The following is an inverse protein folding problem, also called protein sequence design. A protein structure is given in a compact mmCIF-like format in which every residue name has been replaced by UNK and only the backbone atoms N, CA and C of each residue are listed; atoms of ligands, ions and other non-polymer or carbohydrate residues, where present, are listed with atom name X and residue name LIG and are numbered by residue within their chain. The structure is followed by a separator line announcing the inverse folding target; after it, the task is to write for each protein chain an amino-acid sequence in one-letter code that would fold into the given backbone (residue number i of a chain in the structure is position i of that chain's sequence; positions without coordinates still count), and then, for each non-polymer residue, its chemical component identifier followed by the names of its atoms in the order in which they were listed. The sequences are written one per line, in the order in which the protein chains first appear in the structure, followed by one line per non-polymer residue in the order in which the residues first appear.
data_IF_187622030943
#
_entry.id   IF_187622030943
#
_cell.length_a   1.000
_cell.length_b   1.000
_cell.length_c   1.000
_cell.angle_alpha   90.00
_cell.angle_beta   90.00
_cell.angle_gamma   90.00
#
_symmetry.space_group_name_H-M   'P 1'
#
loop_
_entity.id
_entity.type
_entity.pdbx_description
1 polymer ?
#
# COMPACT_ATOMS: atom_id res chain seq x y z
N UNK A 1 -74.56 24.70 38.58
CA UNK A 1 -74.04 25.00 39.75
C UNK A 1 -73.12 23.78 39.99
N UNK A 2 -71.92 23.62 40.13
CA UNK A 2 -71.14 22.41 40.47
C UNK A 2 -71.52 22.23 42.26
N UNK A 3 -71.88 20.95 42.54
CA UNK A 3 -72.65 20.65 43.92
C UNK A 3 -71.06 20.57 44.81
N UNK A 4 -71.02 21.15 45.97
CA UNK A 4 -69.89 21.33 47.01
C UNK A 4 -69.52 19.86 47.32
N UNK A 5 -69.88 18.58 47.24
CA UNK A 5 -69.13 17.11 47.25
C UNK A 5 -67.94 17.40 46.39
N UNK A 6 -67.82 17.70 45.00
CA UNK A 6 -66.63 17.37 43.59
C UNK A 6 -65.18 18.83 44.22
N UNK A 7 -65.56 19.01 45.74
CA UNK A 7 -64.36 19.71 46.42
C UNK A 7 -63.61 18.90 47.63
N UNK A 8 -63.79 17.72 47.84
CA UNK A 8 -63.23 16.82 48.88
C UNK A 8 -61.80 16.78 48.17
N UNK A 9 -60.81 16.78 49.14
CA UNK A 9 -59.53 16.51 48.88
C UNK A 9 -59.17 15.26 48.21
N UNK A 10 -58.06 14.38 47.30
CA UNK A 10 -58.32 13.20 46.69
C UNK A 10 -58.00 12.27 47.97
N UNK A 11 -58.62 11.24 48.18
CA UNK A 11 -58.42 10.74 49.47
C UNK A 11 -56.87 10.20 49.03
N UNK A 12 -56.63 9.66 50.91
CA UNK A 12 -55.00 9.81 50.81
C UNK A 12 -54.31 8.33 49.66
N UNK A 13 -55.22 7.43 50.05
CA UNK A 13 -54.61 6.63 48.47
C UNK A 13 -55.00 6.51 47.28
N UNK A 14 -55.63 7.60 46.69
CA UNK A 14 -55.52 7.55 45.28
C UNK A 14 -53.89 8.84 45.36
N UNK A 15 -53.34 8.97 46.04
CA UNK A 15 -52.40 10.18 46.13
C UNK A 15 -51.24 8.99 46.19
N UNK A 16 -51.66 8.43 47.10
CA UNK A 16 -50.09 7.31 47.02
C UNK A 16 -50.67 5.96 46.00
N UNK A 17 -51.29 5.37 45.74
CA UNK A 17 -51.39 5.48 43.55
C UNK A 17 -50.64 6.15 42.55
N UNK A 18 -51.20 7.31 42.70
CA UNK A 18 -50.54 8.51 42.03
C UNK A 18 -48.88 8.35 42.15
N UNK A 19 -48.45 8.72 43.24
CA UNK A 19 -47.29 8.68 43.51
C UNK A 19 -46.11 7.34 43.22
N UNK A 20 -46.83 6.41 43.63
CA UNK A 20 -45.95 4.92 43.21
C UNK A 20 -46.16 5.10 41.47
N UNK A 21 -47.23 5.05 41.16
CA UNK A 21 -46.90 5.10 39.54
C UNK A 21 -45.98 6.18 38.84
N UNK A 22 -45.73 7.36 39.53
CA UNK A 22 -44.98 8.53 38.93
C UNK A 22 -43.71 7.77 39.57
N UNK A 23 -43.25 7.17 40.39
CA UNK A 23 -41.75 6.92 41.16
C UNK A 23 -41.38 5.40 39.91
N UNK A 24 -42.40 4.55 39.19
CA UNK A 24 -42.27 3.95 38.56
C UNK A 24 -41.80 4.21 36.99
N UNK A 25 -42.30 5.52 36.84
CA UNK A 25 -42.75 6.36 35.31
C UNK A 25 -41.06 6.97 35.82
N UNK A 26 -41.36 7.59 36.77
CA UNK A 26 -39.73 8.37 37.04
C UNK A 26 -38.17 7.37 36.91
N UNK A 27 -38.30 6.08 37.56
CA UNK A 27 -37.57 4.70 37.66
C UNK A 27 -37.54 4.69 35.87
N UNK A 28 -38.28 4.22 35.11
CA UNK A 28 -38.45 3.99 33.80
C UNK A 28 -37.96 4.72 33.09
N UNK A 29 -38.09 6.19 33.04
CA UNK A 29 -37.13 7.42 32.31
C UNK A 29 -36.02 7.22 32.73
N UNK A 30 -35.76 6.43 33.93
CA UNK A 30 -33.98 6.92 34.24
C UNK A 30 -33.44 5.83 33.67
N UNK A 31 -34.22 4.56 33.53
CA UNK A 31 -33.44 3.51 33.32
C UNK A 31 -33.68 3.89 31.26
N UNK A 32 -34.60 4.44 30.94
CA UNK A 32 -34.59 5.14 29.64
C UNK A 32 -33.31 5.59 29.44
N UNK A 33 -33.28 6.91 29.87
CA UNK A 33 -32.17 8.02 29.99
C UNK A 33 -30.91 7.41 29.92
N UNK A 34 -30.80 6.38 30.60
CA UNK A 34 -29.32 5.98 30.64
C UNK A 34 -29.19 4.67 29.61
N UNK A 35 -30.28 4.27 28.95
CA UNK A 35 -30.05 3.47 27.42
C UNK A 35 -29.51 4.79 26.54
N UNK A 36 -30.72 6.18 26.74
CA UNK A 36 -30.65 7.14 25.51
C UNK A 36 -29.14 7.85 25.82
N UNK A 37 -28.48 7.93 26.88
CA UNK A 37 -27.17 8.08 27.08
C UNK A 37 -26.14 7.35 26.71
N UNK A 38 -26.77 5.85 26.59
CA UNK A 38 -25.40 5.48 25.96
C UNK A 38 -25.45 5.21 24.12
N UNK A 39 -25.73 6.27 23.93
CA UNK A 39 -25.57 7.18 22.57
C UNK A 39 -24.42 7.96 22.89
N UNK A 40 -23.54 8.42 22.37
CA UNK A 40 -22.17 8.81 22.49
C UNK A 40 -21.39 9.27 23.55
N UNK A 41 -20.76 7.44 23.71
CA UNK A 41 -19.81 7.31 24.85
C UNK A 41 -18.98 6.27 23.93
N UNK A 42 -17.72 5.99 24.60
CA UNK A 42 -16.87 5.40 23.78
C UNK A 42 -16.86 3.57 24.44
N UNK A 43 -16.96 2.80 23.80
CA UNK A 43 -17.01 0.98 24.44
C UNK A 43 -15.08 0.85 24.40
N UNK A 44 -15.38 0.62 26.19
CA UNK A 44 -13.83 0.33 26.58
C UNK A 44 -13.87 -1.00 26.95
N UNK A 45 -12.76 -1.82 26.76
CA UNK A 45 -12.22 -3.52 27.07
C UNK A 45 -11.26 -3.68 27.90
N UNK A 46 -10.94 -3.77 29.09
CA UNK A 46 -10.06 -3.60 29.95
C UNK A 46 -9.71 -5.12 30.34
N UNK A 47 -8.52 -5.57 30.89
CA UNK A 47 -8.04 -6.10 31.49
C UNK A 47 -8.62 -7.07 32.55
N UNK A 48 -8.23 -8.13 33.20
CA UNK A 48 -8.55 -8.71 34.60
C UNK A 48 -8.06 -7.67 35.65
N UNK A 49 -7.11 -7.03 35.80
CA UNK A 49 -6.96 -5.83 36.55
C UNK A 49 -7.71 -4.80 36.42
N UNK A 50 -8.26 -4.51 35.61
CA UNK A 50 -9.33 -3.32 35.90
C UNK A 50 -8.52 -1.76 35.11
N UNK A 51 -7.52 -2.29 34.89
CA UNK A 51 -6.86 -0.73 34.63
C UNK A 51 -5.96 -0.62 33.17
N UNK A 52 -5.70 -1.98 32.62
CA UNK A 52 -5.38 -1.96 31.78
C UNK A 52 -6.43 -2.03 30.45
N UNK A 53 -6.01 -1.02 29.32
CA UNK A 53 -7.18 -0.63 28.29
C UNK A 53 -6.61 -2.02 27.26
N UNK A 54 -7.54 -2.93 26.62
CA UNK A 54 -7.23 -3.81 25.66
C UNK A 54 -7.49 -3.14 24.63
N UNK A 55 -8.87 -2.56 24.70
CA UNK A 55 -9.66 -2.20 23.01
C UNK A 55 -10.37 -1.23 23.50
N UNK A 56 -10.90 0.14 22.20
CA UNK A 56 -11.76 0.47 22.58
C UNK A 56 -12.27 0.69 21.25
N UNK A 57 -13.55 0.65 21.21
CA UNK A 57 -14.63 1.68 20.20
C UNK A 57 -15.51 2.83 20.05
N UNK A 58 -15.18 4.07 19.63
CA UNK A 58 -15.89 4.85 19.34
C UNK A 58 -15.09 6.34 18.52
N UNK A 59 -15.34 7.19 18.48
CA UNK A 59 -14.68 8.95 18.37
C UNK A 59 -13.56 8.53 17.76
N UNK A 60 -13.29 8.70 16.76
CA UNK A 60 -11.52 9.37 16.96
C UNK A 60 -11.26 10.69 17.19
N UNK A 61 -10.18 10.84 18.69
CA UNK A 61 -10.00 12.16 19.23
C UNK A 61 -9.58 13.41 18.37
N UNK A 62 -9.03 12.78 17.02
CA UNK A 62 -8.89 14.38 16.34
C UNK A 62 -9.97 14.67 15.12
N UNK A 63 -10.87 13.86 14.60
CA UNK A 63 -11.28 13.89 13.60
C UNK A 63 -12.87 13.68 13.36
N UNK A 64 -13.18 13.29 15.06
CA UNK A 64 -14.97 12.51 14.82
C UNK A 64 -15.09 11.16 14.20
N UNK A 65 -14.48 11.03 13.29
CA UNK A 65 -15.27 9.28 12.84
C UNK A 65 -14.31 8.29 13.63
N UNK A 66 -16.08 7.45 13.29
CA UNK A 66 -15.80 5.88 14.57
C UNK A 66 -14.56 4.78 14.14
N UNK A 67 -13.88 4.38 15.00
CA UNK A 67 -13.13 3.27 14.51
C UNK A 67 -12.49 2.38 16.09
N UNK A 68 -12.27 1.53 15.63
CA UNK A 68 -11.55 0.30 16.73
C UNK A 68 -9.93 0.44 16.95
N UNK A 69 -9.32 0.87 18.38
CA UNK A 69 -8.71 0.61 18.63
C UNK A 69 -8.39 -0.54 19.29
N UNK A 70 -7.09 -1.61 19.45
CA UNK A 70 -6.35 -2.59 19.92
C UNK A 70 -5.35 -2.18 20.49
N UNK A 71 -5.06 -2.71 21.40
CA UNK A 71 -3.61 -2.45 22.30
C UNK A 71 -2.76 -3.45 22.85
N UNK A 72 -1.87 -3.76 22.63
CA UNK A 72 -1.14 -5.06 22.73
C UNK A 72 0.09 -4.79 23.43
N UNK A 73 0.26 -5.85 24.73
CA UNK A 73 1.27 -5.90 25.17
C UNK A 73 2.21 -6.44 24.05
N UNK A 74 3.35 -6.22 24.37
CA UNK A 74 4.70 -7.08 23.55
C UNK A 74 5.62 -6.42 24.31
N UNK A 75 6.79 -7.16 24.42
CA UNK A 75 8.17 -7.09 24.92
C UNK A 75 8.61 -6.72 23.76
N UNK A 76 9.72 -6.17 23.31
CA UNK A 76 10.24 -4.72 24.65
C UNK A 76 9.51 -3.70 24.32
N UNK A 77 8.36 -3.53 23.40
CA UNK A 77 7.58 -1.95 23.03
C UNK A 77 6.43 -2.20 22.97
N UNK A 78 5.39 -1.89 23.88
CA UNK A 78 3.52 -2.04 23.22
C UNK A 78 3.10 -1.36 21.78
N UNK A 79 2.55 -1.85 21.42
CA UNK A 79 1.75 -1.89 20.18
C UNK A 79 0.02 -1.93 20.56
N UNK A 80 -0.23 -0.96 19.61
CA UNK A 80 -1.62 -0.35 19.51
C UNK A 80 -1.94 -0.49 17.74
N UNK A 81 -2.94 -1.16 17.15
CA UNK A 81 -3.86 -0.92 15.92
C UNK A 81 -4.86 -0.23 16.31
N UNK A 82 -5.14 0.40 15.29
CA UNK A 82 -6.74 1.54 14.77
C UNK A 82 -7.02 1.14 13.54
N UNK A 83 -8.38 0.84 13.17
CA UNK A 83 -8.99 0.52 12.06
C UNK A 83 -10.23 1.58 11.95
N UNK A 84 -10.44 2.21 11.18
CA UNK A 84 -11.47 3.52 10.52
C UNK A 84 -11.67 3.58 9.21
N UNK A 85 -12.66 3.97 9.03
CA UNK A 85 -12.63 4.72 7.53
C UNK A 85 -12.02 3.99 6.39
N UNK A 86 -11.39 3.06 6.11
CA UNK A 86 -10.61 2.39 4.97
C UNK A 86 -9.10 2.48 5.50
N UNK A 87 -8.73 2.79 6.64
CA UNK A 87 -7.36 3.23 7.18
C UNK A 87 -7.31 2.00 8.41
N UNK A 88 -5.84 1.25 8.25
CA UNK A 88 -5.71 0.17 9.21
C UNK A 88 -4.13 1.22 9.62
N UNK A 89 -4.03 1.39 10.82
CA UNK A 89 -2.49 2.18 11.27
C UNK A 89 -2.06 1.14 12.39
N UNK A 90 -0.54 1.47 12.29
CA UNK A 90 0.17 0.77 13.48
C UNK A 90 1.21 1.49 13.76
N UNK A 91 1.00 1.69 15.36
CA UNK A 91 1.83 2.58 16.43
C UNK A 91 2.80 1.72 17.58
N UNK A 92 3.67 2.53 18.21
CA UNK A 92 4.15 1.88 19.07
C UNK A 92 3.30 2.69 20.37
N UNK A 93 3.20 2.19 21.45
CA UNK A 93 2.35 3.05 22.46
C UNK A 93 3.12 3.89 23.59
N UNK A 94 4.07 3.85 23.82
CA UNK A 94 5.13 4.27 24.08
C UNK A 94 5.46 6.10 23.08
N UNK A 95 5.22 7.07 24.36
CA UNK A 95 5.19 8.12 23.57
C UNK A 95 6.80 8.53 23.13
N UNK A 96 6.89 8.96 21.55
CA UNK A 96 8.14 9.23 21.35
C UNK A 96 9.12 8.54 20.58
N UNK A 97 8.92 7.69 20.22
CA UNK A 97 9.22 5.95 19.72
C UNK A 97 9.06 6.41 18.12
N UNK A 98 7.72 6.94 17.58
CA UNK A 98 7.53 6.93 16.23
C UNK A 98 6.14 8.62 16.48
N UNK A 99 6.79 9.07 15.75
CA UNK A 99 5.93 10.33 15.66
C UNK A 99 4.92 10.10 14.41
N UNK A 100 4.66 9.24 13.38
CA UNK A 100 3.92 9.16 12.53
C UNK A 100 3.81 7.49 12.30
N UNK A 101 2.57 6.95 12.67
CA UNK A 101 2.22 5.67 12.43
C UNK A 101 2.42 5.13 10.84
N UNK A 102 2.54 3.94 11.15
CA UNK A 102 2.75 2.82 9.82
C UNK A 102 1.29 3.08 9.69
N UNK A 103 0.74 2.60 7.88
CA UNK A 103 -0.41 2.38 7.42
C UNK A 103 -0.65 1.68 6.47
N UNK A 104 -1.72 1.07 6.24
CA UNK A 104 -2.40 0.75 5.00
C UNK A 104 -3.89 1.42 5.05
N UNK A 105 -3.81 2.28 3.91
CA UNK A 105 -4.89 2.93 3.48
C UNK A 105 -5.50 2.75 1.81
N UNK A 106 -6.88 2.68 1.48
CA UNK A 106 -7.58 2.64 0.14
C UNK A 106 -8.09 4.01 0.08
N UNK A 107 -7.34 4.14 -0.97
CA UNK A 107 -8.00 5.62 -1.37
C UNK A 107 -8.55 5.64 -3.21
N UNK A 108 -9.67 6.26 -3.45
CA UNK A 108 -10.51 5.99 -4.65
C UNK A 108 -11.01 8.08 -5.01
N UNK A 109 -10.23 8.21 -6.09
CA UNK A 109 -10.91 9.36 -7.06
C UNK A 109 -12.16 8.67 -7.51
N UNK A 110 -13.74 8.42 -7.36
CA UNK A 110 -14.50 7.60 -7.92
C UNK A 110 -14.77 7.35 -9.24
N UNK A 111 -14.11 7.87 -9.91
CA UNK A 111 -14.35 7.82 -11.59
C UNK A 111 -12.48 7.80 -12.25
N UNK A 112 -11.49 7.37 -11.93
CA UNK A 112 -10.44 7.67 -12.56
C UNK A 112 -9.20 6.91 -11.75
N UNK A 113 -9.11 6.11 -10.37
CA UNK A 113 -8.02 5.40 -10.24
C UNK A 113 -8.18 4.87 -8.63
N UNK A 114 -7.78 3.54 -8.35
CA UNK A 114 -7.79 3.45 -6.68
C UNK A 114 -6.27 3.24 -6.22
N UNK A 115 -6.20 3.92 -5.12
CA UNK A 115 -4.89 3.40 -4.64
C UNK A 115 -5.20 2.45 -3.30
N UNK A 116 -4.52 1.32 -3.22
CA UNK A 116 -3.78 0.74 -2.04
C UNK A 116 -2.17 0.99 -1.86
N UNK A 117 -2.51 2.03 -0.31
CA UNK A 117 -1.25 2.53 0.09
C UNK A 117 -0.80 2.21 1.55
N UNK A 118 0.43 1.80 1.60
CA UNK A 118 1.08 1.24 2.24
C UNK A 118 2.24 2.06 3.16
N UNK A 119 2.49 2.12 4.20
CA UNK A 119 3.56 3.48 4.55
C UNK A 119 4.16 2.96 5.83
N UNK A 120 5.36 3.05 5.88
CA UNK A 120 6.03 2.76 7.11
C UNK A 120 6.25 3.31 8.50
N UNK A 121 5.33 3.87 8.55
CA UNK A 121 5.57 5.35 9.20
C UNK A 121 7.12 6.23 9.78
N UNK A 122 7.28 6.87 10.60
CA UNK A 122 8.38 7.28 11.00
C UNK A 122 9.02 7.53 12.29
N UNK A 123 10.05 7.38 12.83
CA UNK A 123 10.63 7.60 13.88
C UNK A 123 10.53 8.99 14.55
N UNK A 124 10.78 9.89 14.18
CA UNK A 124 10.33 11.30 14.42
C UNK A 124 9.84 12.06 12.77
N UNK A 125 8.95 13.27 13.83
CA UNK A 125 8.25 14.43 12.91
C UNK A 125 9.06 14.82 11.62
N UNK A 126 9.99 15.14 11.57
CA UNK A 126 11.10 15.17 10.99
C UNK A 126 11.85 14.22 10.11
N UNK A 127 11.88 13.09 10.18
CA UNK A 127 11.96 11.84 9.52
C UNK A 127 11.06 11.55 8.65
N UNK A 128 11.82 10.93 7.39
CA UNK A 128 11.19 10.05 6.12
C UNK A 128 10.29 8.70 5.97
N UNK A 129 9.35 8.49 5.50
CA UNK A 129 8.90 7.03 5.49
C UNK A 129 8.63 6.85 4.28
N UNK A 130 8.80 5.13 4.12
CA UNK A 130 8.97 5.16 2.70
C UNK A 130 7.21 4.57 2.15
N UNK A 131 6.74 4.52 1.05
CA UNK A 131 5.59 4.18 0.87
C UNK A 131 5.18 3.92 -0.79
N UNK A 132 4.64 2.48 -0.75
CA UNK A 132 4.12 1.62 -1.63
C UNK A 132 2.93 1.59 -2.01
N UNK A 133 2.70 2.22 -3.01
CA UNK A 133 1.32 2.69 -3.78
C UNK A 133 1.37 1.54 -4.75
N UNK A 134 -0.11 0.60 -4.74
CA UNK A 134 -0.73 -0.21 -5.79
C UNK A 134 -1.58 0.62 -6.80
N UNK A 135 -1.43 1.03 -7.56
CA UNK A 135 -2.76 1.69 -8.53
C UNK A 135 -3.63 1.32 -9.31
N UNK A 136 -4.40 1.47 -9.83
CA UNK A 136 -5.35 0.86 -10.52
C UNK A 136 -5.74 1.79 -11.63
N UNK A 137 -5.68 1.85 -12.71
CA UNK A 137 -5.80 3.21 -13.79
C UNK A 137 -7.34 2.39 -14.44
N UNK A 138 -7.80 3.58 -14.98
CA UNK A 138 -9.45 3.76 -16.17
C UNK A 138 -8.88 3.37 -17.15
N UNK A 139 -9.87 2.71 -17.68
CA UNK A 139 -10.22 3.20 -19.55
C UNK A 139 -9.07 2.20 -20.23
N UNK A 140 -8.45 1.12 -19.78
CA UNK A 140 -7.26 0.59 -20.52
C UNK A 140 -5.82 1.24 -20.19
N UNK A 141 -5.85 1.75 -18.99
CA UNK A 141 -4.69 2.41 -18.28
C UNK A 141 -4.29 1.00 -18.12
N UNK A 142 -2.49 1.22 -18.29
CA UNK A 142 -1.65 0.05 -17.29
C UNK A 142 -1.73 0.57 -15.58
N UNK A 143 -1.69 -1.06 -15.22
CA UNK A 143 -1.19 -0.91 -13.63
C UNK A 143 -0.53 -0.20 -13.35
N UNK A 144 0.14 0.21 -11.86
CA UNK A 144 1.04 0.48 -11.56
C UNK A 144 2.10 0.55 -9.92
N UNK A 145 3.17 0.48 -9.73
CA UNK A 145 3.30 -0.24 -8.41
C UNK A 145 4.50 1.13 -8.64
N UNK A 146 4.13 1.34 -7.15
CA UNK A 146 5.01 2.91 -6.75
C UNK A 146 5.88 2.63 -5.72
N UNK A 147 6.76 2.76 -5.53
CA UNK A 147 7.61 2.65 -4.39
C UNK A 147 8.56 4.45 -4.23
N UNK A 148 8.37 4.65 -3.15
CA UNK A 148 8.53 6.85 -3.31
C UNK A 148 8.75 6.84 -1.63
N UNK A 149 9.57 7.85 -1.36
CA UNK A 149 9.46 8.62 -0.26
C UNK A 149 8.09 9.68 0.28
N UNK A 150 7.98 10.35 1.10
CA UNK A 150 6.61 11.06 1.84
C UNK A 150 6.68 11.99 0.31
N UNK A 151 5.25 12.67 -0.17
CA UNK A 151 5.53 13.62 -0.77
C UNK A 151 5.99 13.17 -1.95
N UNK A 152 6.59 12.31 -2.47
CA UNK A 152 6.59 12.03 -4.03
C UNK A 152 7.96 11.84 -4.34
N UNK A 153 9.30 11.98 -3.61
CA UNK A 153 10.72 12.50 -3.00
C UNK A 153 10.91 10.82 -3.68
N UNK A 154 12.64 10.68 -3.95
CA UNK A 154 12.85 9.06 -4.40
C UNK A 154 13.02 8.48 -2.84
N UNK A 155 13.03 7.45 -2.85
CA UNK A 155 13.12 6.26 -2.07
C UNK A 155 13.80 5.21 -2.58
N UNK A 156 14.72 4.79 -2.17
CA UNK A 156 16.31 3.78 -2.28
C UNK A 156 15.22 2.23 -2.18
N UNK A 157 14.93 1.80 -3.25
CA UNK A 157 14.51 0.81 -3.25
C UNK A 157 15.88 0.14 -3.38
N UNK A 158 16.23 -0.42 -2.48
CA UNK A 158 17.10 -1.87 -1.95
C UNK A 158 16.16 -2.99 -2.15
N UNK A 159 16.44 -3.51 -3.52
CA UNK A 159 16.26 -4.77 -3.75
C UNK A 159 17.94 -5.33 -3.58
N UNK A 160 18.05 -6.01 -2.25
CA UNK A 160 19.01 -6.98 -2.49
C UNK A 160 19.64 -7.75 -3.92
N UNK A 161 19.69 -7.17 -5.00
CA UNK A 161 19.87 -7.70 -6.13
C UNK A 161 19.52 -6.16 -7.62
N UNK A 162 20.04 -6.48 -8.76
CA UNK A 162 20.42 -5.32 -9.80
C UNK A 162 18.86 -5.70 -10.94
N UNK A 163 18.06 -5.35 -10.79
CA UNK A 163 16.91 -5.19 -11.71
C UNK A 163 15.81 -4.13 -11.87
N UNK A 164 15.96 -3.31 -12.25
CA UNK A 164 14.71 -2.45 -13.16
C UNK A 164 14.40 -3.16 -14.29
N UNK A 165 13.27 -2.86 -14.68
CA UNK A 165 12.98 -3.81 -16.03
C UNK A 165 13.22 -2.87 -17.38
N UNK A 166 13.76 -1.68 -17.09
CA UNK A 166 13.96 -0.26 -18.38
C UNK A 166 15.62 0.15 -18.40
N UNK A 167 16.37 -1.00 -17.66
CA UNK A 167 17.82 -0.93 -17.30
C UNK A 167 18.43 -2.27 -18.56
N UNK A 168 17.26 -3.29 -18.99
CA UNK A 168 17.82 -4.29 -19.60
C UNK A 168 16.49 -4.68 -21.04
N UNK A 169 18.07 -4.56 -21.85
CA UNK A 169 16.83 -4.76 -23.08
C UNK A 169 17.65 -6.55 -23.67
N UNK A 170 16.66 -7.42 -24.18
CA UNK A 170 17.27 -8.61 -24.67
C UNK A 170 16.38 -9.27 -26.20
N UNK A 171 16.64 -10.15 -26.60
CA UNK A 171 16.30 -10.71 -27.52
C UNK A 171 16.79 -11.49 -28.36
N UNK A 172 16.70 -11.63 -30.02
CA UNK A 172 17.29 -12.66 -30.72
C UNK A 172 17.03 -12.05 -32.24
N UNK A 173 17.86 -12.12 -33.18
CA UNK A 173 17.75 -11.80 -34.17
C UNK A 173 18.87 -12.31 -35.79
N UNK A 174 18.37 -13.06 -36.64
CA UNK A 174 18.97 -13.81 -37.41
C UNK A 174 19.79 -12.99 -38.38
N UNK A 175 21.30 -13.50 -38.41
CA UNK A 175 21.87 -12.67 -39.73
C UNK A 175 21.77 -14.44 -40.62
N UNK A 176 22.03 -13.83 -41.98
CA UNK A 176 22.01 -14.50 -42.89
C UNK A 176 23.43 -14.03 -43.93
N UNK A 177 24.58 -14.39 -43.10
CA UNK A 177 25.78 -14.25 -43.71
C UNK A 177 26.39 -14.01 -44.64
N UNK A 178 27.14 -13.69 -45.63
CA UNK A 178 28.16 -13.81 -47.06
C UNK A 178 29.50 -14.62 -46.52
N UNK A 179 29.13 -16.07 -46.98
CA UNK A 179 30.55 -16.56 -46.51
C UNK A 179 32.03 -16.02 -46.64
N UNK A 180 32.40 -16.22 -45.69
CA UNK A 180 33.64 -15.39 -44.94
C UNK A 180 33.97 -14.18 -44.87
N UNK A 181 33.04 -13.60 -44.61
CA UNK A 181 33.12 -11.90 -44.46
C UNK A 181 32.04 -11.37 -43.63
N UNK A 182 32.58 -10.68 -42.57
CA UNK A 182 31.68 -10.31 -41.42
C UNK A 182 30.34 -9.43 -41.93
N UNK A 183 29.28 -9.76 -41.26
CA UNK A 183 27.93 -9.15 -41.62
C UNK A 183 27.12 -8.67 -41.01
N UNK A 184 26.68 -7.93 -40.81
CA UNK A 184 26.30 -6.92 -39.85
C UNK A 184 24.38 -7.01 -39.61
N UNK A 185 23.95 -6.58 -38.78
CA UNK A 185 22.48 -6.34 -38.14
C UNK A 185 21.99 -5.12 -37.28
N UNK A 186 21.64 -4.07 -37.59
CA UNK A 186 21.34 -3.29 -36.49
C UNK A 186 20.38 -3.63 -36.02
N UNK A 187 20.37 -3.75 -34.61
CA UNK A 187 18.97 -3.89 -33.82
C UNK A 187 18.81 -2.41 -33.30
N UNK A 188 17.61 -1.94 -33.58
CA UNK A 188 16.82 -0.07 -32.97
C UNK A 188 15.97 -0.54 -32.12
N UNK A 189 15.12 0.72 -31.66
CA UNK A 189 13.97 0.35 -30.99
C UNK A 189 14.02 0.08 -29.65
N UNK A 190 15.13 -0.12 -29.02
CA UNK A 190 15.50 0.00 -27.50
C UNK A 190 14.99 1.17 -26.83
N UNK A 191 14.51 1.11 -25.72
CA UNK A 191 14.01 2.20 -24.90
C UNK A 191 14.96 2.41 -23.27
N UNK A 192 15.95 1.78 -23.72
CA UNK A 192 17.02 1.46 -22.47
C UNK A 192 17.36 2.58 -21.38
N UNK A 193 17.76 2.65 -20.33
CA UNK A 193 17.75 3.95 -19.47
C UNK A 193 18.95 3.28 -18.88
N UNK A 194 19.84 4.74 -19.08
CA UNK A 194 21.30 4.00 -18.44
C UNK A 194 22.16 4.99 -19.02
N UNK A 195 23.95 5.13 -18.90
CA UNK A 195 24.39 6.59 -19.33
C UNK A 195 26.17 5.15 -19.48
N UNK A 196 26.05 4.09 -19.33
CA UNK A 196 27.17 3.10 -19.83
C UNK A 196 26.21 1.99 -20.07
N UNK A 197 26.38 1.29 -21.36
CA UNK A 197 25.96 0.60 -21.72
C UNK A 197 26.54 -0.60 -22.55
N UNK A 198 26.63 -1.77 -21.81
CA UNK A 198 27.66 -3.02 -21.89
C UNK A 198 25.99 -4.23 -22.51
N UNK A 199 27.11 -4.61 -23.59
CA UNK A 199 26.41 -5.63 -24.85
C UNK A 199 26.63 -6.96 -24.33
N UNK A 200 26.10 -7.61 -24.69
CA UNK A 200 26.28 -9.41 -24.75
C UNK A 200 25.68 -9.77 -26.07
N UNK A 201 26.75 -10.53 -26.57
CA UNK A 201 26.38 -11.26 -27.78
C UNK A 201 26.53 -12.77 -27.78
N UNK A 202 25.83 -13.81 -28.21
CA UNK A 202 26.09 -15.20 -28.60
C UNK A 202 25.51 -15.56 -30.15
N UNK A 203 26.49 -15.96 -30.89
CA UNK A 203 25.89 -16.63 -31.91
C UNK A 203 24.83 -18.22 -31.85
N UNK A 204 24.00 -18.69 -32.10
CA UNK A 204 23.22 -20.01 -31.72
C UNK A 204 24.01 -20.94 -32.22
N UNK A 205 24.92 -21.40 -32.63
CA UNK A 205 25.61 -22.89 -33.48
C UNK A 205 25.85 -23.72 -32.84
N UNK A 206 26.04 -24.46 -33.56
CA UNK A 206 26.76 -26.06 -33.34
C UNK A 206 28.37 -26.26 -34.08
N UNK A 207 28.30 -25.09 -34.71
CA UNK A 207 29.95 -25.55 -35.43
C UNK A 207 30.46 -23.58 -34.76
N UNK A 208 31.11 -24.04 -33.99
CA UNK A 208 31.78 -22.72 -32.74
C UNK A 208 33.22 -22.99 -33.25
N UNK A 209 34.46 -22.00 -34.24
CA UNK A 209 35.62 -22.08 -34.00
C UNK A 209 35.49 -22.51 -35.66
N UNK A 210 34.91 -23.24 -36.22
CA UNK A 210 35.03 -23.92 -37.78
C UNK A 210 34.16 -23.28 -38.53
N UNK A 211 33.01 -23.33 -38.44
CA UNK A 211 31.60 -22.83 -39.40
C UNK A 211 31.43 -21.35 -39.12
N UNK A 212 31.64 -20.74 -37.39
CA UNK A 212 31.22 -19.38 -36.83
C UNK A 212 32.61 -19.37 -36.16
N UNK A 213 33.19 -18.02 -37.24
CA UNK A 213 34.56 -17.88 -36.96
C UNK A 213 34.28 -16.55 -35.91
N UNK A 214 33.26 -15.83 -36.04
CA UNK A 214 33.07 -14.42 -35.52
C UNK A 214 31.99 -14.07 -34.98
N UNK A 215 31.90 -13.39 -34.30
CA UNK A 215 30.30 -12.94 -32.86
C UNK A 215 31.41 -11.84 -32.19
N UNK A 216 30.44 -10.48 -32.57
CA UNK A 216 30.52 -9.33 -31.96
C UNK A 216 29.63 -8.19 -31.52
N UNK A 217 29.86 -7.01 -31.07
CA UNK A 217 28.80 -5.80 -30.95
C UNK A 217 29.54 -4.65 -30.70
N UNK A 218 28.89 -3.85 -31.49
CA UNK A 218 29.61 -2.48 -31.56
C UNK A 218 28.38 -1.28 -31.61
N UNK A 219 28.45 -0.30 -31.66
CA UNK A 219 27.67 0.82 -31.52
C UNK A 219 26.51 0.73 -30.69
N UNK A 220 26.75 0.12 -29.54
CA UNK A 220 25.79 0.07 -28.08
C UNK A 220 25.32 1.21 -27.94
N UNK A 221 24.26 1.38 -27.80
CA UNK A 221 23.65 2.33 -27.44
C UNK A 221 22.43 2.37 -26.36
N UNK A 222 21.74 3.32 -26.24
CA UNK A 222 20.22 3.13 -25.30
C UNK A 222 19.32 3.10 -26.49
N UNK A 223 19.69 3.22 -27.61
CA UNK A 223 18.22 2.94 -28.83
C UNK A 223 18.42 2.02 -29.56
N UNK A 224 19.69 1.44 -29.60
CA UNK A 224 20.58 0.39 -30.23
C UNK A 224 21.64 -0.23 -30.21
N UNK A 225 21.49 -1.24 -30.97
CA UNK A 225 23.16 -1.87 -30.98
C UNK A 225 23.43 -2.34 -32.89
N UNK A 226 24.83 -2.83 -32.59
CA UNK A 226 24.83 -3.58 -34.51
C UNK A 226 25.41 -4.68 -33.86
N UNK A 227 25.25 -5.83 -34.33
CA UNK A 227 25.95 -7.19 -33.89
C UNK A 227 26.10 -7.88 -35.71
N UNK A 228 27.54 -8.31 -35.23
CA UNK A 228 28.15 -9.17 -36.27
C UNK A 228 28.00 -10.48 -36.04
N UNK A 229 28.45 -11.10 -37.40
CA UNK A 229 28.53 -12.48 -38.01
C UNK A 229 29.82 -12.93 -38.63
N UNK A 230 30.51 -13.11 -38.16
CA UNK A 230 31.41 -13.95 -39.03
C UNK A 230 31.27 -15.22 -39.42
N UNK A 231 30.99 -15.98 -40.61
CA UNK A 231 30.66 -18.01 -41.02
C UNK A 231 31.65 -17.96 -42.12
N UNK A 232 31.56 -19.28 -42.59
CA UNK A 232 32.47 -19.76 -43.76
C UNK A 232 31.13 -20.05 -44.68
N UNK A 233 30.41 -19.94 -44.72
CA UNK A 233 29.26 -20.42 -45.42
C UNK A 233 27.96 -20.13 -45.15
N UNK A 234 26.79 -20.08 -45.93
CA UNK A 234 25.96 -18.73 -45.87
C UNK A 234 24.47 -19.25 -45.34
N UNK A 235 24.66 -20.15 -44.02
CA UNK A 235 23.86 -20.39 -42.93
C UNK A 235 23.15 -19.50 -42.02
N UNK A 236 21.86 -19.21 -42.66
CA UNK A 236 21.06 -18.34 -41.57
C UNK A 236 21.46 -18.57 -39.95
N UNK A 237 21.98 -17.66 -39.15
CA UNK A 237 22.53 -18.11 -37.57
C UNK A 237 21.36 -17.09 -36.93
N UNK A 238 20.95 -17.33 -35.65
CA UNK A 238 20.56 -16.58 -34.65
C UNK A 238 21.39 -16.38 -33.91
N UNK A 239 21.18 -14.86 -33.33
CA UNK A 239 22.46 -14.29 -32.70
C UNK A 239 21.09 -13.91 -31.30
N UNK A 240 21.34 -14.27 -30.03
CA UNK A 240 20.69 -13.75 -28.86
C UNK A 240 21.81 -12.29 -28.72
N UNK A 241 21.01 -11.85 -28.05
CA UNK A 241 22.01 -10.54 -27.25
C UNK A 241 21.02 -9.96 -25.83
N UNK A 242 21.65 -9.33 -25.49
CA UNK A 242 21.48 -8.45 -24.26
C UNK A 242 22.58 -7.15 -23.96
N UNK A 243 21.86 -5.74 -23.54
CA UNK A 243 21.68 -4.93 -23.38
C UNK A 243 21.77 -4.97 -21.72
N UNK A 244 22.78 -4.32 -21.32
CA UNK A 244 22.72 -3.93 -19.77
C UNK A 244 23.38 -2.65 -19.84
N UNK A 245 22.00 -1.95 -19.03
CA UNK A 245 22.38 -0.16 -18.79
C UNK A 245 22.83 0.06 -17.24
N UNK A 246 23.85 0.66 -16.88
CA UNK A 246 23.96 1.09 -15.73
C UNK A 246 23.92 3.13 -15.68
#
# INVERSE_FOLDING_TARGET
MPRQLDQLPADTTSMARRLATLERDVKEMRAARRMTAASVGTLRVYADDGTTLLAELGPDAGNGGGGLWTRGLQDPINMSGYLSSGQLQFRPVEDGQVAVPAAITYDSDAFQYTDLILTSGNVAPTAHRAVVTLESTFEGGSPYVYVQAENGNQCNLDVLGVFTASNIAYGTVNITPVANTPTSLGISGLNLKGSTFTAFVTAQTSAPGTQVTGIGVNNVSATGLTVWLTRANTTSTGISWMVVAV
#
